data_IF_637663699461
#
_entry.id   IF_637663699461
#
_cell.length_a   1.000
_cell.length_b   1.000
_cell.length_c   1.000
_cell.angle_alpha   90.00
_cell.angle_beta   90.00
_cell.angle_gamma   90.00
#
_symmetry.space_group_name_H-M   'P 1'
#
loop_
_entity.id
_entity.type
_entity.pdbx_description
1 polymer ?
#
# COMPACT_ATOMS: atom_id res chain seq x y z
N UNK A 1 -17.82 45.58 -11.18
CA UNK A 1 -16.82 45.58 -12.20
C UNK A 1 -15.65 44.59 -11.22
N UNK A 2 -15.23 45.14 -10.23
CA UNK A 2 -13.91 44.28 -9.50
C UNK A 2 -14.92 42.90 -9.30
N UNK A 3 -15.58 42.52 -9.14
CA UNK A 3 -16.34 41.35 -8.44
C UNK A 3 -16.15 40.13 -9.60
N UNK A 4 -16.31 40.28 -10.83
CA UNK A 4 -16.54 40.06 -11.83
C UNK A 4 -14.87 39.33 -12.31
N UNK A 5 -13.91 40.10 -12.20
CA UNK A 5 -12.30 40.05 -12.15
C UNK A 5 -11.89 38.67 -11.51
N UNK A 6 -12.43 38.67 -9.65
CA UNK A 6 -12.25 38.11 -8.81
C UNK A 6 -12.89 36.38 -9.06
N UNK A 7 -13.82 36.57 -10.05
CA UNK A 7 -14.96 35.23 -9.94
C UNK A 7 -13.62 34.77 -11.30
N UNK A 8 -13.06 35.38 -12.13
CA UNK A 8 -12.51 34.98 -13.36
C UNK A 8 -11.58 34.28 -13.07
N UNK A 9 -10.54 34.78 -11.75
CA UNK A 9 -9.51 34.30 -11.24
C UNK A 9 -9.88 33.09 -10.62
N UNK A 10 -10.65 33.45 -9.58
CA UNK A 10 -10.84 31.71 -8.83
C UNK A 10 -11.21 30.95 -9.53
N UNK A 11 -11.96 31.20 -10.75
CA UNK A 11 -12.38 30.05 -11.82
C UNK A 11 -11.28 29.55 -12.87
N UNK A 12 -10.22 30.14 -13.27
CA UNK A 12 -9.22 29.85 -13.59
C UNK A 12 -8.04 29.35 -12.70
N UNK A 13 -8.00 28.93 -11.50
CA UNK A 13 -7.31 29.01 -10.28
C UNK A 13 -8.05 27.49 -10.38
N UNK A 14 -9.52 27.23 -10.17
CA UNK A 14 -9.89 25.47 -10.12
C UNK A 14 -10.13 24.99 -11.59
N UNK A 15 -9.95 25.65 -12.58
CA UNK A 15 -9.77 24.93 -13.93
C UNK A 15 -7.94 24.56 -13.75
N UNK A 16 -7.45 25.02 -13.61
CA UNK A 16 -6.00 24.93 -13.89
C UNK A 16 -5.53 23.62 -12.25
N UNK A 17 -6.00 23.87 -11.07
CA UNK A 17 -5.91 22.85 -10.19
C UNK A 17 -6.84 21.31 -11.00
N UNK A 18 -7.80 21.53 -11.73
CA UNK A 18 -8.49 19.94 -11.67
C UNK A 18 -7.94 19.91 -13.03
N UNK A 19 -7.10 20.48 -13.66
CA UNK A 19 -5.72 20.04 -14.93
C UNK A 19 -5.06 19.54 -14.56
N UNK A 20 -4.11 20.16 -13.63
CA UNK A 20 -3.35 19.34 -12.54
C UNK A 20 -3.27 18.01 -12.00
N UNK A 21 -4.70 18.10 -11.18
CA UNK A 21 -5.52 16.40 -10.79
C UNK A 21 -5.46 15.71 -12.15
N UNK A 22 -5.84 15.59 -13.12
CA UNK A 22 -6.27 14.68 -14.74
C UNK A 22 -5.17 14.41 -15.16
N UNK A 23 -3.63 14.88 -15.16
CA UNK A 23 -2.63 14.83 -15.32
C UNK A 23 -2.10 13.63 -14.55
N UNK A 24 -2.02 13.89 -13.24
CA UNK A 24 -1.77 13.06 -12.15
C UNK A 24 -2.27 11.44 -12.45
N UNK A 25 -3.41 11.61 -12.55
CA UNK A 25 -4.22 10.73 -12.62
C UNK A 25 -4.09 9.90 -14.18
N UNK A 26 -4.18 10.10 -14.97
CA UNK A 26 -3.42 9.97 -15.99
C UNK A 26 -2.23 8.93 -16.19
N UNK A 27 -1.43 10.05 -15.85
CA UNK A 27 0.24 9.21 -14.98
C UNK A 27 0.33 7.66 -14.43
N UNK A 28 -0.73 8.38 -13.30
CA UNK A 28 -0.81 6.25 -12.58
C UNK A 28 -1.50 5.44 -13.53
N UNK A 29 -2.15 5.81 -14.27
CA UNK A 29 -2.95 4.70 -15.17
C UNK A 29 -1.88 4.62 -15.98
N UNK A 30 -1.14 5.00 -16.81
CA UNK A 30 -0.59 5.21 -17.41
C UNK A 30 0.51 4.02 -17.08
N UNK A 31 0.68 4.34 -15.80
CA UNK A 31 2.13 3.67 -15.13
C UNK A 31 1.38 2.36 -14.30
N UNK A 32 0.36 2.42 -14.07
CA UNK A 32 -0.05 1.70 -12.98
C UNK A 32 0.50 -0.07 -13.63
N UNK A 33 0.40 -0.76 -14.31
CA UNK A 33 0.64 -2.13 -15.35
C UNK A 33 2.20 -2.21 -14.68
N UNK A 34 2.70 -1.54 -15.04
CA UNK A 34 4.15 -1.33 -14.75
C UNK A 34 4.65 -1.86 -13.39
N UNK A 35 4.17 -0.45 -12.04
CA UNK A 35 4.15 -0.64 -11.00
C UNK A 35 3.56 -1.72 -10.38
N UNK A 36 2.35 -1.86 -10.42
CA UNK A 36 1.64 -3.04 -10.02
C UNK A 36 2.18 -4.76 -10.02
N UNK A 37 2.58 -4.58 -11.76
CA UNK A 37 3.72 -5.73 -11.66
C UNK A 37 4.53 -5.94 -10.68
N UNK A 38 5.33 -4.90 -10.78
CA UNK A 38 6.97 -4.71 -10.29
C UNK A 38 6.79 -4.62 -8.47
N UNK A 39 5.47 -4.41 -8.00
CA UNK A 39 6.06 -3.79 -6.59
C UNK A 39 4.65 -4.13 -5.90
N UNK A 40 3.14 -4.77 -6.72
CA UNK A 40 2.37 -5.10 -5.94
C UNK A 40 2.19 -7.15 -5.98
N UNK A 41 2.21 -7.74 -4.86
CA UNK A 41 2.08 -9.10 -4.57
C UNK A 41 1.02 -9.68 -3.89
N UNK A 42 0.49 -10.37 -4.47
CA UNK A 42 -0.31 -11.84 -4.36
C UNK A 42 -0.02 -12.69 -2.83
N UNK A 43 -0.53 -12.22 -1.78
CA UNK A 43 0.27 -12.94 -0.07
C UNK A 43 -0.80 -14.26 0.13
N UNK A 44 -0.15 -15.00 0.16
CA UNK A 44 -0.83 -16.38 0.89
C UNK A 44 -0.26 -16.77 2.88
N UNK A 45 -0.66 -17.44 3.08
CA UNK A 45 0.13 -18.04 4.35
C UNK A 45 -1.24 -19.21 4.94
N UNK A 46 -0.54 -20.33 5.55
CA UNK A 46 -1.16 -21.37 6.20
C UNK A 46 -1.87 -21.17 7.61
N UNK A 47 -2.48 -22.32 7.87
CA UNK A 47 -2.87 -22.09 9.25
C UNK A 47 -3.35 -23.50 9.71
N UNK A 48 -2.57 -24.29 10.32
CA UNK A 48 -2.97 -25.82 11.00
C UNK A 48 -2.98 -26.80 10.07
N UNK A 49 -2.05 -26.57 9.24
CA UNK A 49 -1.94 -27.44 8.01
C UNK A 49 -2.80 -26.84 6.65
N UNK A 50 -3.54 -26.36 6.87
CA UNK A 50 -4.28 -26.00 5.69
C UNK A 50 -3.68 -25.01 4.85
N UNK A 51 -3.32 -25.30 4.10
CA UNK A 51 -2.64 -24.36 2.72
C UNK A 51 -3.82 -23.17 2.57
N UNK A 52 -2.87 -22.15 2.15
CA UNK A 52 -3.21 -21.08 1.37
C UNK A 52 -5.06 -20.26 2.14
N UNK A 53 -5.07 -20.68 3.67
CA UNK A 53 -5.74 -20.13 4.70
C UNK A 53 -5.73 -18.53 4.93
N UNK A 54 -4.49 -17.81 4.99
CA UNK A 54 -5.23 -16.66 4.68
C UNK A 54 -4.54 -15.95 3.20
N UNK A 55 -5.15 -15.01 2.62
CA UNK A 55 -4.86 -14.19 1.59
C UNK A 55 -4.77 -12.75 1.91
N UNK A 56 -3.67 -12.23 1.45
CA UNK A 56 -3.28 -10.32 1.42
C UNK A 56 -3.30 -10.11 0.28
N UNK A 57 -2.72 -8.92 0.43
CA UNK A 57 -1.78 -7.90 -0.60
C UNK A 57 -0.79 -7.89 0.26
N UNK A 58 0.35 -7.64 -0.74
CA UNK A 58 1.70 -7.23 0.03
C UNK A 58 2.39 -5.87 -0.74
N UNK A 59 3.20 -5.00 -0.74
CA UNK A 59 3.82 -4.28 -2.07
C UNK A 59 5.38 -4.20 -1.25
N UNK A 60 6.17 -4.58 -2.37
CA UNK A 60 7.68 -3.64 -1.96
C UNK A 60 7.67 -2.06 -1.82
N UNK A 61 8.79 -1.71 -0.31
CA UNK A 61 8.76 -0.59 -0.62
C UNK A 61 10.75 -0.23 -0.36
N UNK A 62 11.04 0.53 -0.89
CA UNK A 62 12.17 1.26 -0.99
C UNK A 62 12.60 1.94 -0.41
N UNK A 63 13.39 1.84 0.81
CA UNK A 63 13.59 2.77 2.06
C UNK A 63 15.10 2.55 2.78
N UNK A 64 16.14 3.52 2.63
CA UNK A 64 17.27 3.96 2.58
C UNK A 64 18.38 2.37 2.17
N UNK A 65 18.29 2.13 0.84
CA UNK A 65 19.09 1.62 -0.06
C UNK A 65 18.63 0.13 0.51
N UNK A 66 17.59 -0.18 0.57
CA UNK A 66 17.05 -1.64 0.99
C UNK A 66 16.01 -1.88 0.33
N UNK A 67 15.37 -2.91 -0.13
CA UNK A 67 14.15 -3.18 -0.35
C UNK A 67 13.26 -3.61 0.63
N UNK A 68 12.25 -3.69 0.88
CA UNK A 68 11.51 -4.28 1.97
C UNK A 68 10.28 -4.80 1.51
N UNK A 69 9.36 -5.48 2.37
CA UNK A 69 8.53 -5.98 1.54
C UNK A 69 6.87 -5.93 2.55
N UNK A 70 5.78 -5.23 2.78
CA UNK A 70 5.00 -4.33 3.61
C UNK A 70 3.83 -5.31 3.44
N UNK A 71 2.84 -5.81 4.45
CA UNK A 71 1.60 -5.81 4.35
C UNK A 71 0.81 -5.25 5.56
N UNK A 72 -0.15 -5.79 5.64
CA UNK A 72 -1.00 -5.85 7.26
C UNK A 72 -0.53 -6.80 8.47
N UNK A 73 -0.24 -6.54 9.33
CA UNK A 73 0.28 -7.55 10.40
C UNK A 73 -0.77 -8.37 11.13
N UNK A 74 -2.55 -8.10 10.25
CA UNK A 74 -3.42 -9.16 10.99
C UNK A 74 -3.22 -10.22 9.45
N UNK A 75 -2.76 -9.85 8.98
CA UNK A 75 -1.95 -11.24 7.90
C UNK A 75 -1.17 -12.50 8.88
N UNK A 76 -0.47 -11.70 9.48
CA UNK A 76 0.34 -12.81 10.17
C UNK A 76 -0.61 -13.50 11.77
N UNK A 77 -1.04 -12.68 12.45
CA UNK A 77 -1.88 -13.29 13.52
C UNK A 77 -2.80 -12.36 13.55
N UNK A 78 -4.05 -13.11 13.85
CA UNK A 78 -5.73 -12.02 13.76
C UNK A 78 -6.52 -12.95 14.95
N UNK A 79 -7.18 -12.62 15.92
CA UNK A 79 -8.74 -13.72 15.90
C UNK A 79 -8.02 -14.97 16.71
N UNK A 80 -6.72 -15.34 17.46
CA UNK A 80 -5.82 -16.40 18.34
C UNK A 80 -5.29 -17.16 17.24
N UNK A 81 -5.68 -16.67 15.98
CA UNK A 81 -4.65 -17.66 14.66
C UNK A 81 -3.68 -16.90 14.51
N UNK A 82 -2.42 -17.80 14.65
CA UNK A 82 -1.46 -17.69 13.75
C UNK A 82 -0.72 -18.33 12.63
N UNK A 83 -0.64 -17.27 11.77
CA UNK A 83 -0.75 -18.12 10.95
C UNK A 83 0.97 -18.82 10.35
N UNK A 84 1.39 -19.44 9.40
CA UNK A 84 2.72 -20.08 9.03
C UNK A 84 2.86 -19.87 7.22
N UNK A 85 4.05 -20.12 7.01
CA UNK A 85 4.36 -20.45 5.67
C UNK A 85 4.09 -19.34 4.81
N UNK A 86 4.58 -18.42 5.36
CA UNK A 86 4.08 -16.70 4.43
C UNK A 86 4.97 -16.39 2.76
N UNK A 87 3.95 -16.78 2.00
CA UNK A 87 4.45 -16.33 0.86
C UNK A 87 4.37 -15.50 -0.13
N UNK A 88 4.26 -15.07 -1.15
CA UNK A 88 3.72 -13.93 -1.86
C UNK A 88 4.30 -14.43 -3.23
N UNK A 89 3.84 -13.76 -4.45
CA UNK A 89 4.15 -13.74 -6.00
C UNK A 89 3.54 -12.83 -6.50
N UNK A 90 4.53 -12.47 -7.59
CA UNK A 90 3.91 -11.38 -8.66
C UNK A 90 2.70 -11.45 -9.16
N UNK A 91 1.73 -10.99 -9.80
CA UNK A 91 0.59 -11.43 -10.17
C UNK A 91 0.70 -11.70 -11.44
N UNK A 92 1.49 -12.29 -12.46
CA UNK A 92 1.66 -12.59 -13.72
C UNK A 92 2.66 -13.64 -13.63
N UNK A 93 2.74 -14.18 -12.13
CA UNK A 93 3.78 -15.45 -12.15
C UNK A 93 3.33 -16.15 -11.06
N UNK A 94 3.59 -17.74 -11.75
CA UNK A 94 3.09 -18.85 -10.75
C UNK A 94 4.11 -19.26 -10.00
N UNK A 95 5.21 -18.56 -9.89
CA UNK A 95 6.35 -19.27 -8.74
C UNK A 95 6.55 -18.49 -7.45
N UNK A 96 5.79 -18.60 -6.37
CA UNK A 96 6.22 -18.27 -4.88
C UNK A 96 7.45 -17.77 -4.80
N UNK A 97 7.75 -16.77 -3.76
CA UNK A 97 8.59 -16.91 -2.92
C UNK A 97 8.36 -16.60 -1.22
N UNK A 98 9.60 -16.93 -0.80
CA UNK A 98 9.23 -17.20 1.03
C UNK A 98 9.85 -15.88 1.81
N UNK A 99 9.39 -15.00 1.67
CA UNK A 99 10.41 -13.99 2.46
C UNK A 99 10.21 -14.22 3.65
N UNK A 100 11.56 -13.55 4.05
CA UNK A 100 11.83 -13.11 5.79
C UNK A 100 10.83 -12.60 6.54
N UNK A 101 10.02 -12.96 7.19
CA UNK A 101 9.50 -12.09 8.49
C UNK A 101 10.34 -11.29 9.68
N UNK A 102 10.43 -9.58 9.29
CA UNK A 102 11.61 -9.21 10.33
C UNK A 102 10.93 -8.57 11.61
N UNK A 103 9.51 -8.14 11.17
CA UNK A 103 9.42 -7.13 12.12
C UNK A 103 7.50 -7.24 11.99
N UNK A 104 6.22 -7.19 13.07
CA UNK A 104 5.05 -7.05 12.36
C UNK A 104 4.74 -6.25 13.95
N UNK A 105 3.40 -5.47 13.83
CA UNK A 105 2.73 -4.97 14.42
C UNK A 105 1.52 -5.82 13.95
N UNK A 106 0.36 -5.70 15.27
CA UNK A 106 -0.63 -5.93 15.07
C UNK A 106 -1.63 -5.18 16.00
N UNK A 107 -1.85 -3.72 16.00
CA UNK A 107 -2.58 -2.79 16.54
C UNK A 107 -4.00 -2.43 15.61
N UNK A 108 -4.77 -3.86 15.27
CA UNK A 108 -5.81 -3.31 13.80
C UNK A 108 -6.66 -1.94 14.52
N UNK A 109 -7.29 -2.13 15.97
CA UNK A 109 -8.14 -1.50 16.52
C UNK A 109 -7.62 0.57 16.28
N UNK A 110 -6.23 0.42 16.70
CA UNK A 110 -5.50 1.42 17.11
C UNK A 110 -4.95 1.72 15.67
N UNK A 111 -5.30 1.11 14.45
CA UNK A 111 -4.19 1.73 13.04
C UNK A 111 -3.34 1.26 13.08
N UNK A 112 -2.24 0.51 13.87
CA UNK A 112 -1.16 0.27 13.56
C UNK A 112 -0.64 -0.66 13.68
N UNK A 113 -1.07 -1.29 12.41
CA UNK A 113 -1.31 -2.97 11.56
C UNK A 113 -0.33 -3.26 10.88
N UNK A 114 1.18 -4.14 10.41
CA UNK A 114 1.61 -3.97 9.51
C UNK A 114 2.75 -5.05 9.99
N UNK A 115 2.94 -5.30 8.97
CA UNK A 115 4.51 -6.51 9.04
C UNK A 115 5.15 -6.56 7.72
N UNK A 116 6.39 -6.40 8.37
CA UNK A 116 7.89 -6.16 7.68
C UNK A 116 8.39 -7.51 7.04
N UNK A 117 8.77 -7.35 5.57
CA UNK A 117 9.48 -8.90 5.28
C UNK A 117 10.40 -8.62 4.55
N UNK A 118 11.44 -8.97 4.13
CA UNK A 118 12.58 -9.35 3.16
C UNK A 118 12.86 -10.52 2.19
N UNK A 119 13.03 -10.02 1.08
CA UNK A 119 13.91 -11.12 0.27
C UNK A 119 14.82 -10.78 -0.99
N UNK A 120 15.84 -11.04 -0.86
CA UNK A 120 16.89 -10.93 -1.76
C UNK A 120 16.15 -10.72 -3.07
N UNK A 121 15.62 -11.45 -3.34
CA UNK A 121 15.03 -11.18 -5.02
C UNK A 121 14.19 -9.89 -5.40
N UNK A 122 13.86 -9.05 -4.54
CA UNK A 122 13.36 -8.05 -4.56
C UNK A 122 14.28 -6.65 -5.27
N UNK A 123 14.41 -6.55 -6.06
CA UNK A 123 15.13 -5.00 -6.82
C UNK A 123 14.24 -3.94 -7.35
N UNK A 124 12.89 -3.88 -6.88
CA UNK A 124 12.15 -2.97 -7.27
C UNK A 124 11.41 -2.41 -5.71
N UNK A 125 10.76 -1.14 -5.77
CA UNK A 125 10.17 -0.68 -4.31
C UNK A 125 9.45 0.16 -5.11
N UNK A 126 8.10 0.77 -3.92
CA UNK A 126 7.60 1.95 -3.89
C UNK A 126 8.35 3.00 -3.21
N UNK A 127 7.57 4.26 -3.04
CA UNK A 127 8.82 5.51 -1.94
C UNK A 127 7.87 5.60 -1.07
N UNK A 128 8.49 5.65 -0.20
CA UNK A 128 7.34 6.17 1.11
C UNK A 128 7.04 8.03 0.98
N UNK A 129 5.86 8.60 1.37
CA UNK A 129 5.52 9.56 0.71
C UNK A 129 6.67 10.42 2.19
N UNK A 130 7.44 11.54 1.85
CA UNK A 130 7.53 12.29 3.11
C UNK A 130 6.72 13.55 3.38
N UNK A 131 6.31 14.38 2.43
CA UNK A 131 5.85 15.51 3.21
C UNK A 131 4.49 15.67 2.01
N UNK A 132 3.38 15.06 1.07
CA UNK A 132 1.53 14.63 0.82
C UNK A 132 1.53 13.74 1.32
N UNK A 133 1.06 13.88 2.36
CA UNK A 133 0.45 12.32 3.12
C UNK A 133 -1.24 12.22 2.74
N UNK A 134 -1.30 13.26 1.99
CA UNK A 134 -2.83 12.75 1.90
C UNK A 134 -3.41 11.29 0.73
N UNK A 135 -3.60 10.58 1.47
CA UNK A 135 -4.15 9.38 0.57
C UNK A 135 -5.25 9.92 -1.01
N UNK A 136 -5.23 9.02 -1.93
CA UNK A 136 -5.71 9.08 -3.04
C UNK A 136 -5.81 8.11 -4.16
N UNK A 137 -5.53 6.88 -3.73
CA UNK A 137 -5.57 5.65 -4.41
C UNK A 137 -4.84 4.48 -3.46
N UNK A 138 -5.64 3.33 -4.03
CA UNK A 138 -5.17 1.87 -3.21
C UNK A 138 -4.92 1.24 -4.48
N UNK A 139 -3.22 0.67 -4.37
CA UNK A 139 -3.43 -0.50 -5.25
C UNK A 139 -3.25 -1.51 -4.46
N UNK A 140 -3.88 -2.78 -5.32
CA UNK A 140 -4.72 -3.94 -5.52
C UNK A 140 -3.27 -4.82 -6.10
N UNK A 141 -4.12 -5.66 -5.74
CA UNK A 141 -3.12 -7.24 -6.46
C UNK A 141 -3.95 -7.86 -8.17
N UNK A 142 -5.48 -6.60 -8.22
CA UNK A 142 -5.72 -6.34 -9.82
C UNK A 142 -6.89 -5.33 -9.87
N UNK A 143 -6.58 -4.78 -9.09
CA UNK A 143 -7.40 -3.14 -9.16
C UNK A 143 -7.02 -1.93 -8.56
N UNK A 144 -7.24 -0.95 -9.30
CA UNK A 144 -6.58 0.28 -8.49
C UNK A 144 -8.01 0.74 -8.26
N UNK A 145 -8.17 1.36 -6.89
CA UNK A 145 -9.32 2.05 -6.53
C UNK A 145 -9.24 3.38 -5.85
N UNK A 146 -9.71 4.59 -6.26
CA UNK A 146 -10.14 6.03 -5.86
C UNK A 146 -10.00 5.25 -4.01
N UNK A 147 -9.19 6.07 -3.84
CA UNK A 147 -9.24 6.58 -1.86
C UNK A 147 -10.95 6.75 -1.86
N UNK A 148 -11.15 6.37 -0.79
CA UNK A 148 -12.55 6.68 -0.34
C UNK A 148 -12.31 6.48 1.14
N UNK A 149 -12.74 7.19 2.26
CA UNK A 149 -13.36 7.07 3.32
C UNK A 149 -14.68 5.54 3.39
N UNK A 150 -15.21 6.17 2.47
CA UNK A 150 -16.51 5.14 2.40
C UNK A 150 -16.08 3.58 1.61
N UNK A 151 -15.09 3.71 0.92
CA UNK A 151 -14.78 2.45 -0.12
C UNK A 151 -14.59 1.57 0.44
N UNK A 152 -15.22 0.61 0.14
CA UNK A 152 -15.25 -0.75 0.47
C UNK A 152 -14.13 -1.68 -0.23
N UNK A 153 -13.20 -1.89 0.83
CA UNK A 153 -12.29 -2.87 0.47
C UNK A 153 -12.73 -4.28 0.38
N UNK A 154 -12.20 -5.22 -1.33
CA UNK A 154 -12.90 -6.17 -1.03
C UNK A 154 -11.66 -7.62 -0.36
N UNK A 155 -12.43 -8.51 0.00
CA UNK A 155 -11.35 -9.79 0.87
C UNK A 155 -10.23 -10.01 0.17
N UNK A 156 -9.15 -9.78 0.83
CA UNK A 156 -7.78 -9.97 0.55
C UNK A 156 -6.93 -8.74 0.02
N UNK A 157 -7.77 -7.29 -0.11
CA UNK A 157 -6.63 -6.62 0.00
C UNK A 157 -6.10 -6.02 1.07
N UNK A 158 -6.54 -6.00 2.14
CA UNK A 158 -5.34 -5.81 3.41
C UNK A 158 -3.99 -5.91 2.88
N UNK A 159 -3.41 -5.12 3.55
CA UNK A 159 -1.72 -5.32 2.85
C UNK A 159 -1.56 -4.30 1.90
N UNK A 160 -2.42 -3.74 0.93
CA UNK A 160 -2.50 -2.78 -0.38
C UNK A 160 -1.62 -1.44 0.30
N UNK A 161 -0.78 -1.12 -0.58
CA UNK A 161 -0.35 0.44 -0.44
C UNK A 161 -1.37 0.98 -0.80
N UNK A 162 -1.54 2.21 0.83
CA UNK A 162 -2.26 3.60 -0.22
C UNK A 162 -1.54 4.35 -0.54
N UNK A 163 -1.24 5.16 -1.63
CA UNK A 163 -1.12 5.97 -2.29
C UNK A 163 -1.37 7.62 -2.65
N UNK A 164 -0.57 8.55 -2.61
CA UNK A 164 -0.91 9.66 -3.00
C UNK A 164 -0.99 10.22 -4.69
N UNK A 165 -0.76 11.54 -5.07
CA UNK A 165 -1.16 11.97 -6.32
C UNK A 165 0.10 11.56 -7.02
N UNK A 166 1.26 11.43 -6.13
CA UNK A 166 2.72 11.25 -6.76
C UNK A 166 3.19 9.69 -6.61
N UNK A 167 2.18 8.80 -6.85
CA UNK A 167 2.81 7.70 -6.23
C UNK A 167 3.40 7.14 -5.09
N UNK A 168 3.63 8.23 -4.18
CA UNK A 168 4.02 7.94 -2.71
C UNK A 168 3.55 7.12 -1.83
N UNK A 169 4.10 6.04 -1.36
CA UNK A 169 3.09 5.46 0.28
C UNK A 169 2.66 5.98 0.96
N UNK A 170 1.71 6.81 1.57
CA UNK A 170 0.85 7.29 2.88
C UNK A 170 1.00 5.99 3.66
N UNK A 171 0.33 4.74 3.00
CA UNK A 171 -0.18 3.78 4.06
C UNK A 171 -0.32 2.70 3.88
N UNK A 172 -0.84 1.67 4.79
CA UNK A 172 -0.87 0.02 4.38
C UNK A 172 -2.31 0.13 4.56
N UNK A 173 -3.06 -0.51 3.57
CA UNK A 173 -4.32 -0.48 3.88
C UNK A 173 -4.70 -2.30 5.01
N UNK A 174 -5.61 -1.26 6.48
CA UNK A 174 -6.00 -2.56 7.30
C UNK A 174 -7.20 -2.82 7.28
N UNK A 175 -8.28 -1.97 6.89
CA UNK A 175 -9.19 -2.03 7.11
C UNK A 175 -10.31 -2.48 5.32
N UNK A 176 -11.61 -3.01 5.53
CA UNK A 176 -12.59 -2.60 4.44
C UNK A 176 -12.96 -1.31 4.29
N UNK A 177 -12.62 -0.57 5.38
CA UNK A 177 -13.52 0.72 5.50
C UNK A 177 -12.45 1.81 4.99
N UNK A 178 -11.49 1.56 4.53
CA UNK A 178 -10.58 2.22 4.01
C UNK A 178 -9.15 3.10 5.11
N UNK A 179 -9.32 3.00 6.26
CA UNK A 179 -8.54 2.50 6.99
C UNK A 179 -6.90 1.90 6.58
N UNK A 180 -6.50 2.89 7.33
CA UNK A 180 -4.81 2.60 7.06
C UNK A 180 -3.67 2.43 7.99
N UNK A 181 -2.65 1.88 8.50
CA UNK A 181 -1.56 2.75 9.02
C UNK A 181 -0.57 3.23 8.33
N UNK A 182 -0.31 4.47 8.85
CA UNK A 182 0.59 5.02 8.34
C UNK A 182 1.75 5.12 8.17
N UNK A 183 2.31 5.13 7.06
CA UNK A 183 3.49 4.94 6.68
C UNK A 183 5.06 4.95 7.79
N UNK A 184 4.88 6.58 8.46
CA UNK A 184 5.63 6.43 9.48
C UNK A 184 5.81 5.53 10.15
N UNK A 185 5.12 4.71 10.35
CA UNK A 185 4.86 3.47 11.74
C UNK A 185 5.73 2.28 10.92
N UNK A 186 5.45 2.18 9.98
CA UNK A 186 6.24 1.23 9.17
C UNK A 186 7.65 1.78 8.99
N UNK A 187 7.79 3.12 8.88
CA UNK A 187 9.49 3.57 8.58
C UNK A 187 10.23 3.64 10.16
N UNK A 188 9.03 4.11 10.76
CA UNK A 188 9.86 4.08 12.46
C UNK A 188 10.47 2.60 13.03
N UNK A 189 9.58 1.24 12.57
CA UNK A 189 10.00 0.28 12.87
C UNK A 189 11.33 -0.31 11.69
N UNK A 190 11.52 -0.21 10.99
CA UNK A 190 12.52 -0.16 10.11
C UNK A 190 13.75 0.35 10.69
N UNK A 191 13.52 1.81 10.80
CA UNK A 191 14.70 2.37 11.46
C UNK A 191 15.20 1.75 12.44
N UNK A 192 14.21 0.77 13.54
CA UNK A 192 14.41 0.08 14.63
C UNK A 192 15.23 -1.12 14.21
N UNK A 193 15.39 -2.15 13.31
CA UNK A 193 15.59 -3.04 13.06
C UNK A 193 16.90 -2.49 12.23
N UNK A 194 17.40 -1.51 12.42
CA UNK A 194 19.02 -1.52 11.26
C UNK A 194 19.74 -0.57 12.32
N UNK A 195 19.30 -0.48 13.80
CA UNK A 195 19.69 -0.30 15.00
C UNK A 195 20.79 -1.16 15.45
#
# INVERSE_FOLDING_TARGET
MVKYFTFQKEASAIIAENKGRIKKYEYLLDNYTLISLNTIFYGSADYKGKEDARKFTAFSLYYKDKFYIITAGHSIDFDDMKFENFRIKKQNKDSWIYPELLYYNNDFEGNNDFAIFRHESITKGLFPATDDINPEFILGSSIIKIFDSDARAAYGESGSPVINSECKVVGVLIKSTGEYTDIKNVLNAIDRLDE
#
